data_IF_150246330780
#
_entry.id   IF_150246330780
#
_cell.length_a   1.000
_cell.length_b   1.000
_cell.length_c   1.000
_cell.angle_alpha   90.00
_cell.angle_beta   90.00
_cell.angle_gamma   90.00
#
_symmetry.space_group_name_H-M   'P 1'
#
loop_
_entity.id
_entity.type
_entity.pdbx_description
1 polymer ?
#
# COMPACT_ATOMS: atom_id res chain seq x y z
N UNK A 1 -19.06 -40.00 40.76
CA UNK A 1 -20.60 -39.00 39.75
C UNK A 1 -21.37 -39.37 41.48
N UNK A 2 -21.65 -38.14 41.89
CA UNK A 2 -22.54 -38.54 43.36
C UNK A 2 -23.63 -37.24 42.86
N UNK A 3 -24.84 -38.44 42.20
CA UNK A 3 -25.89 -38.05 42.14
C UNK A 3 -26.74 -37.91 43.50
N UNK A 4 -26.73 -36.33 43.95
CA UNK A 4 -27.83 -35.94 44.82
C UNK A 4 -28.38 -34.25 44.58
N UNK A 5 -29.12 -34.46 43.55
CA UNK A 5 -30.44 -33.20 43.96
C UNK A 5 -30.03 -32.34 42.43
N UNK A 6 -29.39 -32.70 41.34
CA UNK A 6 -28.95 -32.36 40.16
C UNK A 6 -29.08 -31.01 39.66
N UNK A 7 -28.09 -30.21 41.10
CA UNK A 7 -27.84 -29.23 40.72
C UNK A 7 -26.33 -29.00 40.23
N UNK A 8 -26.71 -27.66 39.19
CA UNK A 8 -25.14 -27.56 38.21
C UNK A 8 -25.21 -25.92 38.77
N UNK A 9 -24.23 -26.17 38.92
CA UNK A 9 -23.43 -24.40 39.59
C UNK A 9 -22.49 -24.07 38.38
N UNK A 10 -22.72 -23.36 38.37
CA UNK A 10 -22.66 -22.06 37.17
C UNK A 10 -21.51 -20.79 37.99
N UNK A 11 -20.19 -21.12 37.54
CA UNK A 11 -19.47 -20.17 38.13
C UNK A 11 -19.01 -18.81 37.50
N UNK A 12 -19.85 -17.62 37.01
CA UNK A 12 -19.87 -16.68 36.28
C UNK A 12 -18.50 -15.90 36.81
N UNK A 13 -17.49 -15.39 36.38
CA UNK A 13 -16.88 -14.08 36.71
C UNK A 13 -17.26 -12.72 36.63
N UNK A 14 -18.99 -12.94 36.24
CA UNK A 14 -19.56 -11.37 35.58
C UNK A 14 -21.02 -11.44 36.49
N UNK A 15 -20.67 -11.21 38.07
CA UNK A 15 -21.72 -10.53 38.81
C UNK A 15 -21.73 -9.16 38.85
N UNK A 16 -22.83 -8.20 39.03
CA UNK A 16 -22.94 -7.28 39.45
C UNK A 16 -23.41 -6.70 40.49
N UNK A 17 -23.44 -7.44 41.56
CA UNK A 17 -24.39 -7.50 42.75
C UNK A 17 -23.88 -8.93 43.50
N UNK A 18 -23.91 -9.02 44.77
CA UNK A 18 -23.73 -10.09 45.61
C UNK A 18 -25.00 -10.96 45.62
N UNK A 19 -25.94 -10.62 45.41
CA UNK A 19 -27.61 -10.72 45.22
C UNK A 19 -27.36 -12.01 43.77
N UNK A 20 -26.91 -11.30 42.49
CA UNK A 20 -26.83 -12.36 41.27
C UNK A 20 -25.85 -13.19 41.61
N UNK A 21 -25.04 -13.38 42.54
CA UNK A 21 -24.07 -14.58 42.92
C UNK A 21 -24.82 -15.50 43.70
N UNK A 22 -25.85 -15.26 44.51
CA UNK A 22 -26.75 -16.33 45.27
C UNK A 22 -27.78 -16.58 44.52
N UNK A 23 -28.46 -16.44 43.48
CA UNK A 23 -29.28 -16.66 42.76
C UNK A 23 -28.28 -18.11 41.87
N UNK A 24 -27.97 -19.11 42.77
CA UNK A 24 -27.85 -20.19 42.15
C UNK A 24 -29.33 -21.26 42.14
N UNK A 25 -29.83 -21.50 41.04
CA UNK A 25 -30.55 -22.71 41.11
C UNK A 25 -30.89 -22.57 39.09
N UNK A 26 -31.05 -23.63 39.02
CA UNK A 26 -31.01 -24.53 37.58
C UNK A 26 -31.36 -23.58 36.49
N UNK A 27 -30.88 -23.37 35.28
CA UNK A 27 -30.94 -22.45 33.94
C UNK A 27 -32.22 -22.89 33.68
N UNK A 28 -33.41 -23.53 34.32
CA UNK A 28 -34.95 -24.25 33.61
C UNK A 28 -36.01 -24.41 34.01
N UNK A 29 -35.78 -23.51 35.67
CA UNK A 29 -36.89 -23.21 35.98
C UNK A 29 -37.84 -21.96 36.48
N UNK A 30 -38.76 -21.88 36.01
CA UNK A 30 -39.49 -20.58 36.27
C UNK A 30 -39.39 -19.77 37.36
N UNK A 31 -39.49 -20.90 39.05
CA UNK A 31 -39.65 -20.10 39.79
C UNK A 31 -38.12 -20.22 40.86
N UNK A 32 -37.90 -19.55 41.21
CA UNK A 32 -36.86 -19.74 42.11
C UNK A 32 -37.19 -20.09 43.51
N UNK A 33 -36.50 -21.12 44.09
CA UNK A 33 -36.66 -21.44 45.59
C UNK A 33 -35.85 -20.82 46.69
N UNK A 34 -36.50 -20.50 47.80
CA UNK A 34 -36.06 -19.37 48.83
C UNK A 34 -36.24 -20.15 49.74
N UNK A 35 -34.81 -20.34 51.09
CA UNK A 35 -35.58 -20.61 52.08
C UNK A 35 -35.80 -19.83 53.27
N UNK A 36 -36.42 -20.53 54.32
CA UNK A 36 -37.56 -19.96 55.02
C UNK A 36 -36.88 -18.62 55.83
N UNK A 37 -35.70 -18.37 56.03
CA UNK A 37 -35.18 -17.27 56.70
C UNK A 37 -34.59 -16.74 55.64
N UNK A 38 -34.74 -16.32 54.64
CA UNK A 38 -34.18 -15.51 53.01
C UNK A 38 -34.65 -14.50 53.44
N UNK A 39 -33.66 -13.42 54.31
CA UNK A 39 -34.43 -11.72 53.84
C UNK A 39 -34.88 -11.74 52.21
N UNK A 40 -36.23 -10.69 52.33
CA UNK A 40 -36.51 -10.67 51.12
C UNK A 40 -36.28 -9.52 50.19
N UNK A 41 -35.45 -9.48 49.42
CA UNK A 41 -34.89 -8.52 49.00
C UNK A 41 -35.36 -8.02 48.19
N UNK A 42 -36.49 -8.55 47.06
CA UNK A 42 -36.93 -7.88 46.19
C UNK A 42 -38.15 -6.63 46.56
N UNK A 43 -38.04 -6.33 47.79
CA UNK A 43 -38.64 -5.29 48.67
C UNK A 43 -38.02 -4.60 49.12
N UNK A 44 -36.86 -4.94 49.37
CA UNK A 44 -35.72 -4.22 50.18
C UNK A 44 -34.92 -3.37 49.15
N UNK A 45 -34.54 -4.50 48.18
CA UNK A 45 -34.18 -3.59 47.03
C UNK A 45 -32.19 -3.89 47.63
N UNK A 46 -31.94 -3.80 45.76
CA UNK A 46 -29.89 -4.42 45.79
C UNK A 46 -29.62 -3.42 47.26
N UNK A 47 -28.47 -4.17 48.22
CA UNK A 47 -27.43 -2.89 49.00
C UNK A 47 -26.95 -2.38 48.25
N UNK A 48 -26.61 -1.31 48.91
CA UNK A 48 -25.14 0.29 48.30
C UNK A 48 -23.94 -0.79 47.74
N UNK A 49 -23.61 -1.87 47.58
CA UNK A 49 -22.42 -3.00 46.44
C UNK A 49 -22.83 -2.42 45.23
N UNK A 50 -24.37 -2.46 44.67
CA UNK A 50 -24.54 -1.85 43.33
C UNK A 50 -23.71 -0.47 42.73
N UNK A 51 -23.55 0.36 43.94
CA UNK A 51 -23.42 1.57 43.45
C UNK A 51 -21.84 1.54 43.50
N UNK A 52 -21.34 0.62 44.31
CA UNK A 52 -19.81 0.86 44.87
C UNK A 52 -18.89 -0.15 43.64
N UNK A 53 -19.75 -1.24 42.90
CA UNK A 53 -19.16 -2.03 41.81
C UNK A 53 -19.32 -1.19 40.43
N UNK A 54 -20.27 -0.10 40.52
CA UNK A 54 -20.54 0.96 39.13
C UNK A 54 -19.19 1.50 39.51
N UNK A 55 -19.02 2.46 40.46
CA UNK A 55 -18.19 3.33 40.57
C UNK A 55 -16.77 2.30 40.31
N UNK A 56 -16.80 1.22 40.69
CA UNK A 56 -14.88 0.64 40.58
C UNK A 56 -15.02 0.35 39.35
N UNK A 57 -15.69 -0.11 38.57
CA UNK A 57 -15.50 -0.32 36.95
C UNK A 57 -15.47 1.07 36.14
N UNK A 58 -16.24 1.88 36.89
CA UNK A 58 -16.27 3.12 36.41
C UNK A 58 -14.60 3.70 35.88
N UNK A 59 -14.14 3.75 37.71
CA UNK A 59 -12.64 3.94 38.09
C UNK A 59 -11.63 3.16 36.85
N UNK A 60 -11.44 1.58 36.63
CA UNK A 60 -11.21 0.90 36.16
C UNK A 60 -11.21 1.30 34.34
N UNK A 61 -12.22 1.70 33.69
CA UNK A 61 -12.15 2.51 32.42
C UNK A 61 -11.22 3.81 32.66
N UNK A 62 -11.53 4.30 33.34
CA UNK A 62 -10.90 5.83 33.13
C UNK A 62 -9.53 5.17 33.40
N UNK A 63 -9.07 4.59 34.10
CA UNK A 63 -7.22 4.13 34.60
C UNK A 63 -6.79 3.57 32.77
N UNK A 64 -7.57 2.71 32.41
CA UNK A 64 -7.60 2.50 31.19
C UNK A 64 -7.26 2.99 29.84
N UNK A 65 -8.63 4.22 29.95
CA UNK A 65 -8.27 4.85 29.15
C UNK A 65 -7.03 5.95 28.89
N UNK A 66 -6.80 6.52 30.56
CA UNK A 66 -5.52 7.06 30.87
C UNK A 66 -3.94 6.65 30.36
N UNK A 67 -3.97 5.15 30.89
CA UNK A 67 -2.57 4.86 30.27
C UNK A 67 -3.10 4.42 28.46
N UNK A 68 -4.04 4.11 27.87
CA UNK A 68 -4.05 4.61 26.54
C UNK A 68 -3.80 5.85 25.88
N UNK A 69 -4.24 7.04 26.42
CA UNK A 69 -3.95 8.87 26.40
C UNK A 69 -2.15 8.88 26.66
N UNK A 70 -1.83 8.17 27.94
CA UNK A 70 -0.30 8.31 27.85
C UNK A 70 0.57 7.41 27.20
N UNK A 71 -0.18 6.18 26.85
CA UNK A 71 0.85 6.00 25.49
C UNK A 71 0.68 6.88 24.13
N UNK A 72 -0.28 7.05 23.81
CA UNK A 72 -0.77 8.26 22.53
C UNK A 72 0.17 9.56 23.06
N UNK A 73 0.37 9.95 23.92
CA UNK A 73 1.08 11.29 24.39
C UNK A 73 2.46 11.00 24.06
N UNK A 74 2.74 9.78 24.70
CA UNK A 74 4.67 9.43 24.47
C UNK A 74 4.73 8.88 22.93
N UNK A 75 3.55 8.60 22.89
CA UNK A 75 3.30 8.50 20.87
C UNK A 75 2.86 9.80 19.82
N UNK A 76 3.65 10.90 20.47
CA UNK A 76 3.48 12.37 19.78
C UNK A 76 5.16 11.96 18.93
N UNK A 77 5.01 10.74 18.34
CA UNK A 77 5.69 10.06 17.36
C UNK A 77 7.27 11.21 16.35
N UNK A 78 8.26 11.41 15.96
CA UNK A 78 9.26 11.94 15.51
C UNK A 78 8.23 11.96 13.89
N UNK A 79 7.93 12.68 13.23
CA UNK A 79 7.09 12.70 11.94
C UNK A 79 8.51 11.71 10.75
N UNK A 80 8.10 10.81 11.09
CA UNK A 80 9.36 10.04 9.69
C UNK A 80 8.48 10.13 8.26
N UNK A 81 9.59 10.70 7.30
CA UNK A 81 9.18 10.75 5.93
C UNK A 81 9.09 9.22 5.58
N UNK A 82 8.15 9.20 4.73
CA UNK A 82 7.11 7.87 3.89
C UNK A 82 8.14 7.93 2.44
N UNK A 83 8.76 6.57 2.36
CA UNK A 83 9.23 6.21 1.24
C UNK A 83 9.06 7.36 -0.12
N UNK A 84 7.48 7.04 0.05
CA UNK A 84 6.40 7.93 -0.99
C UNK A 84 6.95 9.10 -0.85
N UNK A 85 7.62 10.51 0.00
CA UNK A 85 7.17 11.64 0.22
C UNK A 85 8.79 11.64 -0.25
N UNK A 86 9.93 10.85 0.14
CA UNK A 86 11.41 10.82 -0.27
C UNK A 86 11.14 11.06 -2.39
N UNK A 87 10.42 9.91 -2.65
CA UNK A 87 10.49 9.96 -3.73
C UNK A 87 9.88 10.69 -4.77
N UNK A 88 8.60 11.65 -4.19
CA UNK A 88 8.81 13.17 -4.45
C UNK A 88 9.74 14.16 -4.76
N UNK A 89 9.85 14.22 -3.73
CA UNK A 89 11.04 15.22 -3.30
C UNK A 89 12.33 14.99 -4.13
N UNK A 90 12.50 13.50 -4.67
CA UNK A 90 13.67 12.95 -5.56
C UNK A 90 13.12 13.57 -6.78
N UNK A 91 12.39 13.72 -7.16
CA UNK A 91 11.73 14.04 -8.62
C UNK A 91 11.49 15.17 -8.89
N UNK A 92 11.16 15.96 -7.29
CA UNK A 92 10.64 17.75 -7.57
C UNK A 92 12.11 18.34 -7.76
N UNK A 93 13.25 17.89 -6.82
CA UNK A 93 14.70 18.59 -6.82
C UNK A 93 15.68 17.61 -7.95
N UNK A 94 15.15 16.81 -8.82
CA UNK A 94 16.11 16.15 -10.03
C UNK A 94 17.24 15.24 -9.45
N UNK A 95 17.27 14.71 -8.18
CA UNK A 95 18.92 14.48 -7.35
C UNK A 95 18.55 12.56 -8.23
N UNK A 96 19.56 12.43 -8.63
CA UNK A 96 20.42 11.11 -9.08
C UNK A 96 21.30 10.50 -8.27
N UNK A 97 21.57 11.35 -7.21
CA UNK A 97 22.91 10.50 -6.62
C UNK A 97 22.70 10.18 -5.04
N UNK A 98 23.14 9.79 -4.64
CA UNK A 98 23.04 9.29 -3.49
C UNK A 98 23.99 10.51 -2.46
N UNK A 99 25.08 10.88 -3.10
CA UNK A 99 25.75 12.44 -2.75
C UNK A 99 25.16 13.64 -2.95
N UNK A 100 24.44 13.67 -3.82
CA UNK A 100 23.53 14.75 -4.02
C UNK A 100 22.21 14.68 -2.48
N UNK A 101 21.86 13.55 -2.85
CA UNK A 101 20.91 13.93 -1.29
C UNK A 101 21.04 14.15 0.06
N UNK A 102 22.58 13.48 -0.11
CA UNK A 102 23.31 13.59 1.27
C UNK A 102 23.60 15.20 1.83
N UNK A 103 23.92 15.84 0.60
CA UNK A 103 24.56 17.27 0.61
C UNK A 103 22.91 17.97 0.87
N UNK A 104 22.18 17.56 0.36
CA UNK A 104 21.11 18.53 0.64
C UNK A 104 20.29 17.89 1.63
N UNK A 105 20.61 16.92 2.35
CA UNK A 105 20.25 16.57 4.02
C UNK A 105 20.79 17.48 4.54
N UNK A 106 22.43 17.55 4.35
CA UNK A 106 23.30 18.49 5.08
C UNK A 106 22.40 19.79 5.16
N UNK A 107 22.26 20.49 4.01
CA UNK A 107 21.85 22.02 4.13
C UNK A 107 20.63 21.83 4.47
N UNK A 108 19.39 21.28 4.76
CA UNK A 108 18.57 21.13 5.25
C UNK A 108 18.75 20.88 7.35
N UNK A 109 19.45 20.20 7.19
CA UNK A 109 19.90 20.08 8.71
C UNK A 109 20.68 21.31 9.40
N UNK A 110 20.84 22.05 8.57
CA UNK A 110 21.71 23.35 9.13
C UNK A 110 20.79 24.45 8.67
N UNK A 111 19.07 24.32 8.50
CA UNK A 111 18.28 25.14 8.50
C UNK A 111 17.23 24.33 9.26
N UNK A 112 17.84 23.98 10.18
CA UNK A 112 16.89 22.91 11.60
C UNK A 112 15.91 22.21 10.39
N UNK A 113 15.78 21.76 9.63
CA UNK A 113 14.62 20.61 9.20
C UNK A 113 15.99 19.24 8.59
N UNK A 114 15.29 18.38 10.16
CA UNK A 114 16.19 17.59 10.63
C UNK A 114 15.23 15.79 9.84
N UNK A 115 14.27 16.26 9.17
CA UNK A 115 13.39 15.08 9.08
C UNK A 115 14.01 14.27 8.09
N UNK A 116 15.05 14.70 7.00
CA UNK A 116 15.38 14.13 5.62
C UNK A 116 16.73 13.44 6.34
N UNK A 117 17.60 14.03 7.52
CA UNK A 117 18.96 13.65 7.91
C UNK A 117 18.31 12.43 8.10
N UNK A 118 16.99 12.64 9.59
CA UNK A 118 17.19 11.42 10.17
C UNK A 118 16.56 10.16 8.85
N UNK A 119 16.23 10.16 8.44
CA UNK A 119 15.02 9.19 7.40
C UNK A 119 16.74 8.65 6.64
N UNK A 120 17.63 9.16 6.22
CA UNK A 120 18.92 8.35 5.75
C UNK A 120 19.37 7.62 6.85
N UNK A 121 20.04 8.34 8.22
CA UNK A 121 20.57 7.73 8.93
C UNK A 121 19.64 6.50 9.71
N UNK A 122 18.33 6.16 9.35
CA UNK A 122 17.80 4.79 9.38
C UNK A 122 18.11 4.16 8.53
N UNK A 123 18.29 4.34 7.48
CA UNK A 123 18.28 3.06 6.38
C UNK A 123 19.61 2.86 6.42
N UNK A 124 20.14 1.73 5.14
CA UNK A 124 21.34 1.64 4.35
C UNK A 124 21.60 2.22 3.56
N UNK A 125 22.83 2.54 3.11
CA UNK A 125 23.05 2.69 1.69
C UNK A 125 22.17 2.12 0.53
N UNK A 126 22.37 0.90 0.45
CA UNK A 126 21.67 0.06 -0.38
C UNK A 126 20.27 0.45 -0.87
N UNK A 127 19.72 0.47 0.44
CA UNK A 127 17.69 0.63 0.31
C UNK A 127 17.67 2.39 -0.25
N UNK A 128 18.28 3.16 0.17
CA UNK A 128 18.84 4.28 -0.46
C UNK A 128 18.96 4.44 -1.73
N UNK A 129 20.07 3.79 -1.97
CA UNK A 129 20.22 3.45 -3.88
C UNK A 129 18.52 2.99 -4.73
N UNK A 130 18.63 1.99 -4.24
CA UNK A 130 17.35 1.22 -4.19
C UNK A 130 15.77 2.07 -4.76
N UNK A 131 15.49 2.96 -3.60
CA UNK A 131 14.76 3.96 -3.69
C UNK A 131 14.96 4.79 -4.83
N UNK A 132 15.98 5.60 -5.05
CA UNK A 132 16.69 6.61 -5.89
C UNK A 132 16.31 5.76 -7.85
N UNK A 133 16.96 4.55 -7.88
CA UNK A 133 16.38 3.79 -8.78
C UNK A 133 15.42 3.30 -9.02
N UNK A 134 14.21 2.98 -8.69
CA UNK A 134 13.17 2.52 -8.45
C UNK A 134 12.01 3.98 -9.13
N UNK A 135 12.76 4.95 -8.24
CA UNK A 135 11.89 6.24 -8.48
C UNK A 135 11.82 6.45 -9.78
N UNK A 136 13.27 6.30 -10.03
CA UNK A 136 13.58 6.91 -11.63
C UNK A 136 13.12 5.90 -12.66
N UNK A 137 13.06 4.53 -12.27
CA UNK A 137 12.37 3.29 -13.12
C UNK A 137 11.20 3.60 -12.94
N UNK A 138 10.06 3.98 -12.17
CA UNK A 138 8.71 4.48 -12.52
C UNK A 138 8.56 5.45 -13.19
N UNK A 139 9.46 6.95 -13.34
CA UNK A 139 9.42 7.92 -13.59
C UNK A 139 9.64 8.07 -14.75
N UNK A 140 10.80 6.84 -15.65
CA UNK A 140 10.72 6.88 -16.78
C UNK A 140 9.97 5.41 -17.90
N UNK A 141 9.00 5.13 -16.80
CA UNK A 141 8.68 3.78 -17.23
C UNK A 141 7.25 3.95 -18.53
N UNK A 142 6.94 5.35 -18.29
CA UNK A 142 6.16 5.30 -19.41
C UNK A 142 6.64 5.95 -20.81
N UNK A 143 8.07 6.61 -20.54
CA UNK A 143 8.33 6.48 -21.82
C UNK A 143 9.56 5.60 -22.48
N UNK A 144 9.82 4.39 -21.81
CA UNK A 144 10.01 3.12 -22.27
C UNK A 144 8.77 2.55 -22.95
N UNK A 145 7.20 2.59 -22.65
CA UNK A 145 6.41 2.09 -23.62
C UNK A 145 6.18 2.87 -24.72
N UNK A 146 6.21 3.80 -24.89
CA UNK A 146 6.40 4.69 -25.84
C UNK A 146 6.98 4.86 -27.11
N UNK A 147 8.40 4.00 -26.96
CA UNK A 147 9.59 3.92 -27.83
C UNK A 147 9.36 2.90 -28.70
N UNK A 148 8.65 1.64 -28.68
CA UNK A 148 8.58 0.19 -29.08
C UNK A 148 7.57 0.94 -30.28
N UNK A 149 7.68 1.79 -31.63
CA UNK A 149 7.16 2.29 -32.92
C UNK A 149 7.40 0.88 -33.56
N UNK A 150 5.75 0.94 -34.31
CA UNK A 150 5.94 -0.77 -35.12
C UNK A 150 6.75 -0.60 -36.16
N UNK A 151 7.00 -1.78 -37.15
CA UNK A 151 8.09 -1.48 -37.76
C UNK A 151 7.64 -0.58 -38.98
N UNK A 152 6.22 -0.80 -39.26
CA UNK A 152 5.98 0.47 -39.97
C UNK A 152 5.39 1.66 -39.98
N UNK A 153 5.56 1.66 -38.66
CA UNK A 153 5.76 3.17 -38.08
C UNK A 153 7.00 4.18 -38.53
N UNK A 154 8.14 3.00 -38.76
CA UNK A 154 9.18 3.93 -38.92
C UNK A 154 9.78 4.17 -40.53
N UNK A 155 9.26 3.56 -41.44
CA UNK A 155 8.97 4.50 -42.28
C UNK A 155 7.64 5.52 -42.72
N UNK A 156 6.81 5.17 -42.05
CA UNK A 156 5.49 6.66 -42.02
C UNK A 156 6.22 7.61 -41.95
N UNK A 157 7.00 7.40 -40.28
CA UNK A 157 7.42 8.63 -39.78
C UNK A 157 8.53 9.44 -40.76
N UNK A 158 9.55 8.40 -41.50
CA UNK A 158 10.46 8.94 -42.49
C UNK A 158 9.65 9.31 -44.07
N UNK A 159 8.49 9.50 -43.80
CA UNK A 159 7.26 10.12 -44.80
C UNK A 159 7.52 11.68 -45.17
N UNK A 160 7.60 12.17 -43.81
CA UNK A 160 7.45 13.34 -43.32
C UNK A 160 8.69 14.08 -43.17
N UNK A 161 9.88 13.34 -42.97
CA UNK A 161 11.31 13.71 -43.17
C UNK A 161 11.89 13.88 -43.97
N UNK A 162 13.31 15.31 -43.59
CA UNK A 162 13.65 15.66 -45.36
C UNK A 162 14.47 14.61 -45.21
N UNK A 163 15.20 14.75 -46.00
CA UNK A 163 16.14 13.19 -46.64
C UNK A 163 17.39 13.30 -46.00
N UNK A 164 18.31 12.27 -46.09
CA UNK A 164 19.71 12.97 -45.17
C UNK A 164 20.63 13.45 -46.46
N UNK A 165 21.84 14.48 -45.60
CA UNK A 165 22.11 15.42 -46.18
C UNK A 165 23.09 14.71 -47.50
N UNK A 166 22.94 15.37 -48.59
CA UNK A 166 23.93 14.71 -50.11
C UNK A 166 22.54 13.81 -50.41
N UNK A 167 21.96 13.24 -50.02
CA UNK A 167 20.89 12.52 -50.24
C UNK A 167 20.40 12.98 -52.51
N UNK A 168 20.02 14.26 -52.67
CA UNK A 168 19.68 14.49 -53.88
C UNK A 168 18.96 13.97 -54.39
N UNK A 169 17.73 13.38 -53.82
CA UNK A 169 16.93 12.34 -54.65
C UNK A 169 17.58 11.07 -55.00
N UNK A 170 18.76 10.55 -55.14
CA UNK A 170 19.61 10.16 -55.95
C UNK A 170 19.19 8.50 -55.37
N UNK A 171 19.33 7.74 -54.09
CA UNK A 171 18.41 7.17 -53.72
C UNK A 171 17.47 6.52 -54.37
N UNK A 172 16.71 6.78 -54.70
CA UNK A 172 15.11 6.83 -54.91
C UNK A 172 15.43 6.43 -56.45
N UNK A 173 16.27 7.04 -57.25
CA UNK A 173 16.61 6.37 -58.47
C UNK A 173 17.09 5.60 -58.83
N UNK A 174 18.14 5.36 -57.79
CA UNK A 174 19.11 3.81 -57.47
C UNK A 174 17.72 2.74 -57.45
N UNK A 175 17.18 3.01 -56.22
CA UNK A 175 16.00 1.78 -56.26
C UNK A 175 14.98 1.63 -57.42
N UNK A 176 14.34 2.59 -58.02
CA UNK A 176 13.82 2.08 -59.15
C UNK A 176 14.46 1.66 -60.29
N UNK A 177 15.96 1.88 -60.53
CA UNK A 177 16.39 0.80 -61.70
C UNK A 177 16.76 -0.02 -61.15
N UNK A 178 17.24 -0.81 -60.39
CA UNK A 178 17.20 -2.12 -59.18
C UNK A 178 15.71 -2.44 -59.75
N UNK A 179 14.56 -2.19 -59.68
CA UNK A 179 13.56 -3.01 -59.66
C UNK A 179 13.10 -3.26 -60.96
N UNK A 180 13.80 -1.65 -61.89
CA UNK A 180 13.22 -1.86 -63.43
C UNK A 180 14.21 -2.91 -64.06
N UNK A 181 15.73 -3.29 -63.99
CA UNK A 181 16.54 -4.22 -64.00
C UNK A 181 16.34 -5.73 -63.52
N UNK A 182 15.31 -5.95 -62.54
CA UNK A 182 14.78 -7.11 -62.08
C UNK A 182 13.56 -7.33 -62.78
N UNK A 183 12.68 -6.44 -63.34
CA UNK A 183 11.47 -6.77 -64.04
C UNK A 183 10.71 -6.66 -62.96
N UNK A 184 10.54 -5.79 -61.93
CA UNK A 184 9.44 -5.98 -60.73
C UNK A 184 8.99 -5.03 -60.22
N UNK A 185 8.07 -4.53 -60.42
CA UNK A 185 6.77 -3.57 -60.75
C UNK A 185 6.80 -2.84 -59.36
N UNK A 186 7.04 -1.69 -59.12
CA UNK A 186 7.40 -0.56 -57.47
C UNK A 186 5.98 -0.64 -57.04
N UNK A 187 4.89 -1.37 -57.54
CA UNK A 187 3.56 -1.07 -56.77
C UNK A 187 3.66 -2.82 -55.97
N UNK A 188 4.15 -3.77 -57.27
CA UNK A 188 4.15 -5.29 -56.27
C UNK A 188 5.01 -5.09 -54.76
N UNK A 189 6.36 -4.47 -55.34
CA UNK A 189 7.52 -4.86 -54.25
C UNK A 189 7.01 -4.32 -53.06
N UNK A 190 6.13 -2.55 -53.10
CA UNK A 190 5.89 -2.22 -52.07
C UNK A 190 4.52 -2.36 -51.50
N UNK A 191 3.68 -3.41 -52.02
CA UNK A 191 2.82 -4.25 -51.10
C UNK A 191 3.45 -5.14 -50.41
N UNK A 192 4.55 -6.37 -51.42
CA UNK A 192 5.29 -6.91 -50.17
C UNK A 192 5.85 -6.87 -49.35
N UNK A 193 6.56 -5.64 -49.40
CA UNK A 193 7.41 -5.07 -48.22
C UNK A 193 6.77 -4.38 -47.14
N UNK A 194 5.37 -3.91 -47.58
CA UNK A 194 4.37 -3.81 -46.44
C UNK A 194 3.84 -4.69 -45.76
N UNK A 195 3.71 -5.87 -46.50
CA UNK A 195 2.86 -6.85 -45.74
C UNK A 195 4.19 -7.61 -45.18
N UNK A 196 5.45 -7.72 -45.01
CA UNK A 196 6.73 -7.98 -44.76
C UNK A 196 6.71 -7.37 -43.28
N UNK A 197 6.29 -6.20 -43.27
CA UNK A 197 6.86 -5.22 -42.29
C UNK A 197 5.76 -5.28 -41.16
N UNK A 198 4.30 -5.78 -42.07
CA UNK A 198 3.50 -6.19 -40.74
C UNK A 198 3.39 -7.05 -40.01
N UNK A 199 3.34 -8.27 -41.16
CA UNK A 199 2.95 -9.72 -40.69
C UNK A 199 4.72 -10.23 -39.96
N UNK A 200 5.68 -9.57 -40.19
CA UNK A 200 6.84 -10.30 -39.74
C UNK A 200 7.58 -11.30 -40.62
N UNK A 201 8.61 -11.80 -40.07
CA UNK A 201 9.46 -13.18 -40.48
C UNK A 201 8.82 -14.24 -39.88
N UNK A 202 7.77 -14.27 -39.96
CA UNK A 202 7.08 -15.79 -38.90
C UNK A 202 6.16 -16.37 -40.12
N UNK A 203 6.74 -17.66 -40.67
CA UNK A 203 6.13 -18.80 -40.82
C UNK A 203 4.61 -18.21 -41.87
N UNK A 204 4.53 -17.73 -42.82
CA UNK A 204 3.72 -17.78 -43.87
C UNK A 204 3.41 -19.10 -44.72
N UNK A 205 3.59 -20.30 -44.16
CA UNK A 205 3.77 -21.67 -44.79
C UNK A 205 2.24 -22.10 -44.26
N UNK A 206 1.42 -21.93 -44.95
CA UNK A 206 0.28 -22.96 -45.15
C UNK A 206 0.72 -23.49 -46.37
#
# INVERSE_FOLDING_TARGET
>A
MMKNHGVVLHFSNAHDNYHSAYQYVTKQDTEVFLSPNHPNLNVIGSPRTKTCIRAYRESRKRKQNENANAQQEKAKKIRHLSNFEVSEFLVANQIKSETELLALADTQSKEGKKDLANFILCRSNEAIQELIDNTWRLQNARAKLDRKKSRIDLPRDARSAECVDGCNGEWIKCAREVLKNNNIHPVVFASALKDLLTKGRGNSEM
#
